data_IF_492241489141
#
_entry.id   IF_492241489141
#
_cell.length_a   1.000
_cell.length_b   1.000
_cell.length_c   1.000
_cell.angle_alpha   90.00
_cell.angle_beta   90.00
_cell.angle_gamma   90.00
#
_symmetry.space_group_name_H-M   'P 1'
#
loop_
_entity.id
_entity.type
_entity.pdbx_description
1 polymer ?
#
# COMPACT_ATOMS: atom_id res chain seq x y z
N UNK A 1 16.69 -18.47 2.83
CA UNK A 1 17.60 -17.43 2.93
C UNK A 1 18.89 -17.53 1.57
N UNK A 2 19.13 -18.66 1.78
CA UNK A 2 20.76 -19.57 2.03
C UNK A 2 20.79 -19.76 -0.10
N UNK A 3 20.27 -19.83 -0.87
CA UNK A 3 20.20 -20.34 -2.05
C UNK A 3 20.10 -19.03 -3.01
N UNK A 4 19.43 -17.90 -2.68
CA UNK A 4 19.28 -16.70 -3.53
C UNK A 4 20.93 -15.92 -3.55
N UNK A 5 21.38 -15.68 -2.17
CA UNK A 5 22.43 -15.12 -1.67
C UNK A 5 23.41 -15.88 -2.34
N UNK A 6 23.57 -17.77 -2.54
CA UNK A 6 24.41 -17.75 -2.73
C UNK A 6 24.80 -17.56 -4.54
N UNK A 7 23.57 -17.36 -4.99
CA UNK A 7 23.38 -17.14 -6.37
C UNK A 7 23.91 -15.60 -6.50
N UNK A 8 23.72 -14.75 -5.84
CA UNK A 8 24.27 -13.31 -5.33
C UNK A 8 25.65 -13.44 -6.21
N UNK A 9 26.47 -14.33 -5.24
CA UNK A 9 27.94 -14.30 -4.64
C UNK A 9 28.67 -14.88 -6.80
N UNK A 10 27.84 -15.86 -7.36
CA UNK A 10 28.49 -16.35 -8.44
C UNK A 10 27.56 -15.80 -9.93
N UNK A 11 27.08 -15.02 -9.66
CA UNK A 11 26.55 -14.51 -11.27
C UNK A 11 26.52 -12.93 -10.98
N UNK A 12 27.60 -12.61 -12.35
CA UNK A 12 27.68 -11.12 -13.01
C UNK A 12 26.38 -10.43 -12.80
N UNK A 13 25.28 -10.80 -13.20
CA UNK A 13 23.85 -9.94 -13.03
C UNK A 13 23.43 -9.73 -12.37
N UNK A 14 23.58 -8.75 -11.78
CA UNK A 14 22.71 -8.36 -10.13
C UNK A 14 21.60 -7.69 -10.60
N UNK A 15 20.95 -7.19 -11.53
CA UNK A 15 19.90 -6.92 -12.13
C UNK A 15 18.59 -7.95 -12.44
N UNK A 16 19.17 -9.14 -12.94
CA UNK A 16 18.51 -10.47 -13.03
C UNK A 16 17.87 -11.19 -11.68
N UNK A 17 18.57 -10.85 -10.71
CA UNK A 17 18.43 -11.76 -9.36
C UNK A 17 17.11 -10.47 -8.64
N UNK A 18 17.63 -9.64 -8.48
CA UNK A 18 16.90 -8.47 -8.24
C UNK A 18 15.65 -8.50 -8.67
N UNK A 19 15.16 -8.82 -10.34
CA UNK A 19 14.25 -9.19 -10.87
C UNK A 19 13.31 -10.12 -10.62
N UNK A 20 13.97 -10.96 -9.96
CA UNK A 20 13.50 -12.67 -9.86
C UNK A 20 12.97 -12.83 -7.92
N UNK A 21 13.91 -11.36 -7.21
CA UNK A 21 12.91 -11.52 -5.57
C UNK A 21 11.86 -10.38 -6.10
N UNK A 22 12.30 -9.41 -6.67
CA UNK A 22 10.67 -8.71 -6.97
C UNK A 22 9.58 -9.36 -7.33
N UNK A 23 9.58 -10.44 -8.59
CA UNK A 23 8.86 -11.22 -8.99
C UNK A 23 8.03 -11.59 -7.83
N UNK A 24 9.06 -12.87 -6.94
CA UNK A 24 8.37 -13.54 -6.08
C UNK A 24 7.55 -12.90 -4.87
N UNK A 25 7.83 -11.34 -4.65
CA UNK A 25 7.19 -10.29 -3.76
C UNK A 25 5.89 -10.23 -3.86
N UNK A 26 6.07 -10.01 -5.33
CA UNK A 26 4.55 -9.63 -6.43
C UNK A 26 3.74 -10.87 -5.91
N UNK A 27 4.25 -11.80 -6.71
CA UNK A 27 3.32 -13.61 -6.16
C UNK A 27 2.51 -13.36 -5.17
N UNK A 28 3.48 -13.44 -3.90
CA UNK A 28 3.64 -13.34 -2.45
C UNK A 28 2.03 -12.32 -2.26
N UNK A 29 2.86 -10.77 -2.57
CA UNK A 29 1.41 -10.32 -2.33
C UNK A 29 -0.18 -10.54 -2.76
N UNK A 30 0.10 -10.75 -4.05
CA UNK A 30 -1.40 -11.46 -5.40
C UNK A 30 -2.09 -12.49 -3.90
N UNK A 31 -1.27 -13.58 -4.28
CA UNK A 31 -1.63 -14.68 -3.08
C UNK A 31 -2.33 -14.43 -1.93
N UNK A 32 -1.88 -13.54 -1.59
CA UNK A 32 -2.40 -13.03 -0.01
C UNK A 32 -3.55 -11.83 -0.27
N UNK A 33 -3.40 -11.18 -1.27
CA UNK A 33 -4.65 -10.37 -1.56
C UNK A 33 -5.94 -11.83 -2.00
N UNK A 34 -5.74 -12.29 -2.46
CA UNK A 34 -6.71 -13.57 -3.18
C UNK A 34 -7.22 -14.44 -1.61
N UNK A 35 -6.21 -14.45 -1.08
CA UNK A 35 -6.00 -15.00 0.63
C UNK A 35 -7.86 -14.59 1.43
N UNK A 36 -6.89 -12.98 1.25
CA UNK A 36 -8.03 -12.28 1.97
C UNK A 36 -9.34 -12.10 1.69
N UNK A 37 -9.63 -12.08 0.58
CA UNK A 37 -10.93 -11.97 0.02
C UNK A 37 -11.41 -13.34 0.42
N UNK A 38 -11.33 -14.46 0.16
CA UNK A 38 -11.73 -15.65 0.47
C UNK A 38 -12.20 -15.91 1.63
N UNK A 39 -11.15 -15.44 2.65
CA UNK A 39 -11.43 -14.96 4.31
C UNK A 39 -12.04 -14.32 4.87
N UNK A 40 -12.51 -13.41 4.24
CA UNK A 40 -12.37 -11.62 4.74
C UNK A 40 -14.47 -11.69 5.64
N UNK A 41 -15.35 -12.41 5.47
CA UNK A 41 -16.10 -12.66 5.76
C UNK A 41 -16.53 -13.91 6.75
N UNK A 42 -15.34 -14.69 6.66
CA UNK A 42 -15.76 -15.99 7.67
C UNK A 42 -14.53 -15.67 8.87
N UNK A 43 -13.69 -14.84 8.94
CA UNK A 43 -12.47 -14.69 9.99
C UNK A 43 -12.80 -13.49 10.27
N UNK A 44 -12.78 -13.56 11.51
CA UNK A 44 -13.07 -12.08 12.86
C UNK A 44 -12.54 -11.44 12.75
N UNK A 45 -11.43 -10.63 12.38
CA UNK A 45 -10.09 -9.61 12.30
C UNK A 45 -10.25 -8.76 13.66
N UNK A 46 -9.42 -9.43 15.01
CA UNK A 46 -9.61 -8.63 15.90
C UNK A 46 -8.82 -7.39 16.03
N UNK A 47 -9.43 -6.60 16.23
CA UNK A 47 -8.09 -5.17 16.33
C UNK A 47 -7.40 -5.12 17.67
N UNK A 48 -6.48 -4.44 17.52
CA UNK A 48 -5.59 -4.49 18.64
C UNK A 48 -4.21 -2.93 18.92
N UNK A 49 -4.11 -2.46 19.69
CA UNK A 49 -2.60 -1.46 19.68
C UNK A 49 -2.17 -1.53 18.99
N UNK A 50 -1.30 -0.84 17.46
CA UNK A 50 -0.68 -0.98 16.67
C UNK A 50 0.01 -0.08 16.59
N UNK A 51 1.89 0.16 16.29
CA UNK A 51 2.24 0.60 16.12
C UNK A 51 2.52 1.53 14.30
N UNK A 52 1.64 2.10 14.18
CA UNK A 52 1.51 2.18 12.62
C UNK A 52 2.63 2.67 12.07
N UNK A 53 3.43 3.65 12.88
CA UNK A 53 4.84 4.37 12.01
C UNK A 53 5.61 2.90 12.05
N UNK A 54 6.18 2.46 12.90
CA UNK A 54 7.04 1.02 12.52
C UNK A 54 6.39 -0.12 11.72
N UNK A 55 5.11 -0.39 11.65
CA UNK A 55 4.73 -0.91 10.25
C UNK A 55 4.63 -0.51 8.96
N UNK A 56 4.35 0.74 8.97
CA UNK A 56 4.67 1.56 7.61
C UNK A 56 6.04 1.72 7.30
N UNK A 57 7.05 1.65 8.24
CA UNK A 57 8.85 1.53 7.76
C UNK A 57 8.99 0.19 7.49
N UNK A 58 8.56 -0.65 8.07
CA UNK A 58 8.48 -2.15 7.96
C UNK A 58 8.15 -2.12 6.28
N UNK A 59 6.95 -2.02 5.87
CA UNK A 59 6.46 -2.22 4.18
C UNK A 59 7.28 -1.61 3.48
N UNK A 60 7.47 -0.34 3.52
CA UNK A 60 8.26 0.63 2.87
C UNK A 60 9.69 -0.20 2.33
N UNK A 61 10.19 -0.77 3.40
CA UNK A 61 11.49 -1.85 3.42
C UNK A 61 11.34 -3.07 2.16
N UNK A 62 10.20 -3.78 2.54
CA UNK A 62 9.40 -4.39 1.94
C UNK A 62 9.17 -4.32 0.08
N UNK A 63 8.63 -3.12 -0.12
CA UNK A 63 8.51 -2.28 -1.55
C UNK A 63 9.90 -1.69 -2.13
N UNK A 64 10.85 -1.28 -1.43
CA UNK A 64 12.00 -0.49 -2.16
C UNK A 64 12.74 -1.58 -2.88
N UNK A 65 12.98 -2.94 -2.85
CA UNK A 65 13.56 -3.16 -3.98
C UNK A 65 12.91 -2.92 -4.98
N UNK A 66 11.67 -3.53 -5.23
CA UNK A 66 10.45 -3.26 -6.39
C UNK A 66 10.05 -2.11 -7.02
N UNK A 67 10.39 -0.99 -5.92
CA UNK A 67 10.45 0.22 -6.48
C UNK A 67 11.62 0.88 -6.87
N UNK A 68 12.85 0.58 -6.30
CA UNK A 68 13.88 0.74 -7.18
C UNK A 68 14.25 -0.34 -8.69
N UNK A 69 13.46 -1.48 -8.80
CA UNK A 69 13.67 -2.19 -9.93
C UNK A 69 12.90 -1.38 -11.28
N UNK A 70 11.56 -0.50 -10.81
CA UNK A 70 10.71 0.34 -11.53
C UNK A 70 11.43 1.71 -11.76
N UNK A 71 12.40 2.06 -11.30
CA UNK A 71 13.13 3.37 -11.34
C UNK A 71 12.63 4.38 -10.83
N UNK A 72 11.96 3.75 -9.53
CA UNK A 72 11.38 4.45 -8.41
C UNK A 72 11.73 4.78 -7.08
N UNK A 73 11.64 6.10 -6.22
CA UNK A 73 12.21 5.73 -4.83
C UNK A 73 11.14 6.68 -3.89
N UNK A 74 11.10 5.95 -2.76
CA UNK A 74 10.08 6.35 -1.51
C UNK A 74 10.96 7.55 -0.64
N UNK A 75 10.15 9.10 -0.73
CA UNK A 75 10.96 10.12 0.32
C UNK A 75 9.66 9.66 1.29
N UNK A 76 9.94 9.54 2.88
CA UNK A 76 9.31 9.20 3.58
C UNK A 76 9.29 10.84 4.03
N UNK A 77 7.86 11.26 5.22
CA UNK A 77 7.78 12.05 6.14
C UNK A 77 6.73 11.62 6.98
N UNK A 78 7.21 10.49 8.02
CA UNK A 78 6.64 9.69 9.00
C UNK A 78 7.20 10.34 9.93
N UNK A 79 5.88 10.50 10.84
CA UNK A 79 5.84 10.90 12.35
C UNK A 79 6.30 9.52 13.43
N UNK A 80 6.99 9.23 14.22
CA UNK A 80 7.19 8.27 15.15
C UNK A 80 6.10 8.04 16.24
N UNK A 81 5.65 7.05 16.75
CA UNK A 81 5.37 6.28 18.08
C UNK A 81 3.51 6.39 18.04
N UNK A 82 3.09 6.60 16.54
CA UNK A 82 1.72 6.78 16.32
C UNK A 82 1.40 5.69 16.28
N UNK A 83 0.58 5.18 17.39
CA UNK A 83 -0.69 4.23 17.71
C UNK A 83 -2.22 4.60 17.25
N UNK A 84 -2.64 3.15 16.67
CA UNK A 84 -3.84 2.99 16.19
C UNK A 84 -4.43 1.98 16.63
N UNK A 85 -6.00 1.50 17.27
CA UNK A 85 -6.61 0.64 17.11
C UNK A 85 -6.68 -0.23 16.18
N UNK A 86 -6.53 -1.66 15.36
CA UNK A 86 -6.82 -1.69 14.27
C UNK A 86 -6.68 -3.25 14.05
N UNK A 87 -6.77 -4.01 13.52
CA UNK A 87 -6.09 -5.10 12.88
C UNK A 87 -5.26 -5.29 11.87
N UNK A 88 -3.78 -5.96 11.99
CA UNK A 88 -2.58 -6.05 11.49
C UNK A 88 -2.68 -6.50 10.17
N UNK A 89 -3.45 -7.04 10.19
CA UNK A 89 -4.01 -7.95 8.17
C UNK A 89 -4.81 -6.85 7.46
N UNK A 90 -5.82 -6.20 8.05
CA UNK A 90 -6.06 -5.35 7.26
C UNK A 90 -5.63 -3.73 7.51
N UNK A 91 -4.71 -3.36 8.15
CA UNK A 91 -3.39 -2.13 8.33
C UNK A 91 -2.54 -2.42 7.16
N UNK A 92 -1.92 -3.57 6.64
CA UNK A 92 -0.98 -4.06 6.03
C UNK A 92 -1.75 -4.08 4.62
N UNK A 93 -2.71 -4.45 4.85
CA UNK A 93 -3.57 -4.77 3.28
C UNK A 93 -4.06 -3.20 2.66
N UNK A 94 -4.58 -2.41 3.46
CA UNK A 94 -4.49 -0.64 3.31
C UNK A 94 -3.25 -0.37 2.82
N UNK A 95 -1.99 -0.06 3.22
CA UNK A 95 -0.68 0.06 3.12
C UNK A 95 0.03 -0.67 1.95
N UNK A 96 0.10 -1.95 1.49
CA UNK A 96 0.19 -2.25 0.50
C UNK A 96 0.31 -3.07 -0.85
N UNK A 97 -1.92 -2.19 -0.50
CA UNK A 97 -2.12 -2.18 -1.92
C UNK A 97 -2.00 -0.24 -2.52
N UNK A 98 -2.00 0.38 -1.20
CA UNK A 98 -1.30 1.85 -1.72
C UNK A 98 -0.03 1.62 -2.49
N UNK A 99 1.01 1.01 -1.93
CA UNK A 99 2.93 1.33 -2.01
C UNK A 99 2.45 0.24 -3.52
N UNK A 100 1.73 -0.83 -3.53
CA UNK A 100 2.19 -1.36 -4.89
C UNK A 100 1.41 -0.52 -6.24
N UNK A 101 0.08 0.03 -5.79
CA UNK A 101 -0.64 0.98 -7.04
C UNK A 101 0.33 2.16 -6.76
N UNK A 102 0.70 2.75 -6.38
CA UNK A 102 1.67 4.06 -6.58
C UNK A 102 3.04 3.31 -7.42
N UNK A 103 3.70 2.32 -6.68
CA UNK A 103 4.94 1.85 -7.68
C UNK A 103 4.00 1.63 -9.52
N UNK A 104 3.04 0.91 -9.58
CA UNK A 104 2.80 0.73 -10.96
C UNK A 104 1.95 1.73 -11.15
N UNK A 105 1.77 2.52 -11.21
CA UNK A 105 1.03 4.09 -11.67
C UNK A 105 1.94 4.71 -11.99
N UNK A 106 3.11 5.29 -10.98
CA UNK A 106 3.93 7.12 -11.07
C UNK A 106 4.55 6.53 -12.61
N UNK A 107 5.33 7.76 -12.79
CA UNK A 107 5.90 7.87 -13.80
C UNK A 107 7.37 7.31 -13.57
N UNK A 108 7.92 6.66 -14.33
CA UNK A 108 9.69 6.03 -14.10
C UNK A 108 10.50 7.06 -13.97
N UNK A 109 11.35 6.94 -13.15
CA UNK A 109 12.16 7.95 -12.69
C UNK A 109 12.01 9.28 -11.60
N UNK A 110 10.83 8.74 -11.37
CA UNK A 110 9.63 9.76 -10.18
C UNK A 110 9.70 9.26 -8.57
N UNK A 111 9.77 10.34 -7.63
CA UNK A 111 9.76 10.05 -6.33
C UNK A 111 7.74 9.88 -5.65
N UNK A 112 7.99 8.65 -5.04
CA UNK A 112 6.39 8.35 -4.02
C UNK A 112 6.78 9.30 -2.97
N UNK A 113 6.15 10.16 -2.68
CA UNK A 113 6.29 10.80 -1.27
C UNK A 113 5.11 10.01 -0.28
N UNK A 114 5.55 9.30 0.62
CA UNK A 114 4.97 8.69 1.89
C UNK A 114 4.72 9.74 2.88
N UNK A 115 3.51 10.07 3.41
CA UNK A 115 3.47 10.89 4.55
C UNK A 115 2.74 10.19 5.64
N UNK A 116 2.88 10.04 7.38
CA UNK A 116 1.86 9.85 8.10
C UNK A 116 2.41 10.73 9.45
N UNK A 117 0.90 11.76 9.62
CA UNK A 117 1.09 12.47 10.74
C UNK A 117 -0.28 12.50 11.62
N UNK A 118 0.27 13.38 12.45
CA UNK A 118 -1.24 13.73 13.70
C UNK A 118 -1.77 14.96 12.35
N UNK A 119 -3.46 14.60 12.22
CA UNK A 119 -3.98 16.07 11.92
C UNK A 119 -4.55 17.05 12.79
N UNK A 120 -4.96 16.50 14.14
CA UNK A 120 -5.25 17.21 15.42
C UNK A 120 -5.29 15.45 16.30
N UNK A 121 -5.73 15.93 18.00
CA UNK A 121 -5.57 14.97 18.77
C UNK A 121 -5.99 13.79 18.57
N UNK A 122 -7.66 13.69 18.09
CA UNK A 122 -8.53 12.56 17.76
C UNK A 122 -8.19 12.14 16.21
N UNK A 123 -7.19 12.87 15.57
CA UNK A 123 -7.13 11.77 13.86
C UNK A 123 -5.80 11.70 13.21
N UNK A 124 -5.23 10.54 12.49
CA UNK A 124 -3.71 10.67 11.77
C UNK A 124 -4.07 10.63 10.43
N UNK A 125 -3.57 11.30 9.42
CA UNK A 125 -3.36 11.05 8.25
C UNK A 125 -2.05 10.02 7.65
N UNK A 126 -2.53 8.88 6.80
CA UNK A 126 -1.57 8.28 5.79
C UNK A 126 -1.97 8.82 4.80
N UNK A 127 -0.69 9.42 3.99
CA UNK A 127 -0.80 9.78 2.74
C UNK A 127 0.23 9.26 1.49
N UNK A 128 -0.30 8.84 0.43
CA UNK A 128 1.04 8.60 -0.93
C UNK A 128 0.36 9.40 -1.93
N UNK A 129 1.51 10.61 -2.80
CA UNK A 129 1.70 11.08 -3.53
C UNK A 129 2.60 10.63 -4.62
N UNK A 130 1.89 10.58 -5.81
CA UNK A 130 2.50 10.26 -6.86
C UNK A 130 2.42 10.77 -8.13
N UNK A 131 3.73 11.13 -9.20
CA UNK A 131 3.81 11.33 -10.62
C UNK A 131 3.10 10.78 -11.61
N UNK A 132 2.06 10.66 -11.74
CA UNK A 132 0.69 9.84 -12.51
C UNK A 132 0.42 10.59 -13.46
N UNK A 133 -0.29 9.71 -14.51
CA UNK A 133 -1.39 10.11 -15.02
C UNK A 133 -2.89 10.27 -14.35
N UNK A 134 -3.61 11.50 -14.56
CA UNK A 134 -4.92 11.73 -13.94
C UNK A 134 -5.54 10.20 -14.33
N UNK A 135 -6.50 10.30 -13.12
CA UNK A 135 -7.58 9.11 -12.69
C UNK A 135 -8.80 9.68 -13.38
N UNK A 136 -8.91 9.41 -14.35
CA UNK A 136 -10.19 9.65 -15.27
C UNK A 136 -11.91 9.43 -14.46
N UNK A 137 -11.70 8.47 -13.84
CA UNK A 137 -12.85 7.99 -13.05
C UNK A 137 -13.01 7.72 -11.72
N UNK A 138 -12.25 8.76 -10.98
CA UNK A 138 -12.30 8.71 -9.42
C UNK A 138 -13.32 7.66 -8.59
N UNK A 139 -14.51 7.54 -9.13
CA UNK A 139 -15.80 6.88 -8.38
C UNK A 139 -15.22 5.27 -8.56
N UNK A 140 -15.02 5.00 -10.11
CA UNK A 140 -15.22 3.03 -10.33
C UNK A 140 -13.99 2.46 -10.24
N UNK A 141 -13.03 3.27 -9.74
CA UNK A 141 -11.66 3.03 -9.48
C UNK A 141 -11.98 2.00 -8.42
N UNK A 142 -12.68 1.96 -7.19
CA UNK A 142 -12.94 1.12 -5.92
C UNK A 142 -13.90 0.25 -6.44
N UNK A 143 -14.16 -0.17 -7.76
CA UNK A 143 -15.33 -1.38 -8.34
C UNK A 143 -14.72 -2.51 -8.80
N UNK A 144 -15.08 -3.28 -7.94
CA UNK A 144 -14.76 -5.25 -8.16
C UNK A 144 -14.15 -4.86 -10.06
N UNK A 145 -12.55 -5.44 -10.04
CA UNK A 145 -12.45 -5.78 -11.24
C UNK A 145 -11.97 -4.31 -12.12
N UNK A 146 -12.51 -3.29 -11.74
CA UNK A 146 -11.90 -2.06 -12.87
C UNK A 146 -10.64 -1.87 -12.89
N UNK A 147 -10.38 -1.38 -13.84
CA UNK A 147 -8.91 -1.31 -14.47
C UNK A 147 -8.94 0.15 -15.77
N UNK A 148 -8.17 1.24 -15.04
CA UNK A 148 -8.10 2.59 -16.35
C UNK A 148 -7.47 1.75 -17.43
N UNK A 149 -6.54 1.06 -16.67
CA UNK A 149 -5.50 0.42 -17.65
C UNK A 149 -4.99 -0.63 -17.76
N UNK A 150 -5.32 -1.65 -18.56
CA UNK A 150 -5.64 -3.14 -18.62
C UNK A 150 -4.09 -3.87 -18.96
N UNK A 151 -3.03 -2.82 -19.86
CA UNK A 151 -1.71 -2.81 -19.95
C UNK A 151 -0.80 -3.26 -18.42
N UNK A 152 -0.95 -2.77 -17.79
CA UNK A 152 -0.73 -2.80 -16.44
C UNK A 152 -0.34 -3.98 -15.30
N UNK A 153 -1.05 -4.53 -15.99
CA UNK A 153 -1.30 -5.86 -15.08
C UNK A 153 -2.50 -5.70 -13.85
N UNK A 154 -2.87 -6.80 -13.09
CA UNK A 154 -3.29 -6.71 -11.76
C UNK A 154 -4.84 -7.53 -11.89
N UNK A 155 -5.35 -7.55 -10.79
CA UNK A 155 -6.42 -8.19 -10.79
C UNK A 155 -7.95 -6.89 -11.09
N UNK A 156 -7.65 -5.88 -10.86
CA UNK A 156 -8.48 -4.63 -10.42
C UNK A 156 -8.97 -5.10 -8.91
N UNK A 157 -8.35 -5.68 -8.10
CA UNK A 157 -9.31 -6.02 -6.64
C UNK A 157 -8.47 -5.31 -5.27
N UNK A 158 -7.52 -4.74 -5.70
CA UNK A 158 -6.59 -4.37 -4.53
C UNK A 158 -7.18 -2.71 -3.80
N UNK A 159 -7.92 -1.86 -4.74
CA UNK A 159 -8.39 -0.67 -4.22
C UNK A 159 -9.97 -0.74 -3.55
N UNK A 160 -10.37 -1.90 -4.17
CA UNK A 160 -12.01 -2.26 -3.49
C UNK A 160 -11.50 -3.12 -2.15
N UNK A 161 -10.16 -3.89 -2.13
CA UNK A 161 -10.24 -4.83 -0.96
C UNK A 161 -9.81 -3.16 0.24
N UNK A 162 -9.23 -2.29 -0.28
CA UNK A 162 -8.87 -1.34 0.50
C UNK A 162 -10.20 -0.82 1.00
N UNK A 163 -11.11 -0.26 -0.09
CA UNK A 163 -12.53 0.62 0.35
C UNK A 163 -13.24 -0.44 1.52
N UNK A 164 -13.05 -1.77 1.07
CA UNK A 164 -14.18 -2.47 1.69
C UNK A 164 -13.05 -2.86 3.41
N UNK A 165 -11.92 -2.29 3.74
CA UNK A 165 -11.45 -2.64 4.68
C UNK A 165 -11.88 -0.44 5.60
N UNK A 166 -12.01 0.12 4.92
CA UNK A 166 -12.00 1.61 4.95
C UNK A 166 -13.36 1.59 5.60
N UNK A 167 -14.30 0.81 4.55
CA UNK A 167 -16.10 1.21 5.29
C UNK A 167 -16.27 1.05 6.59
N UNK A 168 -15.52 -0.45 6.38
CA UNK A 168 -15.17 -1.40 7.78
C UNK A 168 -14.88 -0.85 8.86
N UNK A 169 -13.86 -0.38 8.94
CA UNK A 169 -12.97 0.88 10.16
C UNK A 169 -13.45 2.19 10.12
N UNK A 170 -14.64 3.01 9.69
CA UNK A 170 -14.46 4.19 9.70
C UNK A 170 -13.72 5.21 9.22
N UNK A 171 -12.69 4.74 8.66
CA UNK A 171 -11.66 5.32 7.84
C UNK A 171 -11.71 6.04 6.16
N UNK A 172 -11.86 7.40 6.43
CA UNK A 172 -12.13 8.20 5.22
C UNK A 172 -11.19 8.04 4.57
N UNK A 173 -11.35 7.61 2.66
CA UNK A 173 -10.62 7.53 1.73
C UNK A 173 -10.75 9.20 0.96
N UNK A 174 -9.83 9.93 0.88
CA UNK A 174 -9.80 10.81 0.11
C UNK A 174 -8.93 10.85 -1.44
N UNK A 175 -9.15 11.08 -2.46
CA UNK A 175 -8.38 11.13 -3.51
C UNK A 175 -8.53 12.67 -4.44
N UNK A 176 -7.23 12.81 -4.69
CA UNK A 176 -7.01 14.05 -5.70
C UNK A 176 -5.84 13.74 -6.60
N UNK A 177 -6.66 13.83 -7.95
CA UNK A 177 -5.90 13.66 -8.84
C UNK A 177 -5.95 14.35 -9.95
N UNK A 178 -5.04 15.01 -10.30
CA UNK A 178 -4.78 16.05 -11.49
C UNK A 178 -3.66 15.72 -12.49
N UNK A 179 -3.61 16.31 -13.73
CA UNK A 179 -2.68 15.86 -14.56
C UNK A 179 -1.49 15.98 -14.11
N UNK A 180 -0.71 15.94 -13.20
CA UNK A 180 0.36 16.13 -12.65
C UNK A 180 0.77 14.95 -10.83
N UNK A 181 -0.12 14.96 -10.73
CA UNK A 181 -0.28 14.03 -9.44
C UNK A 181 -1.38 13.27 -8.93
N UNK A 182 -1.44 12.33 -8.28
CA UNK A 182 -2.15 11.62 -7.34
C UNK A 182 -1.75 11.60 -6.57
N UNK A 183 -2.77 11.58 -5.39
CA UNK A 183 -2.72 11.93 -3.80
C UNK A 183 -3.73 10.76 -2.87
N UNK A 184 -3.75 9.67 -2.78
CA UNK A 184 -4.40 9.06 -1.91
C UNK A 184 -4.22 9.09 -0.51
N UNK A 185 -5.56 10.06 0.37
CA UNK A 185 -5.27 9.73 2.10
C UNK A 185 -6.12 9.19 2.53
N UNK A 186 -6.10 8.94 3.66
CA UNK A 186 -6.64 7.94 4.54
C UNK A 186 -6.26 8.55 5.72
N UNK A 187 -7.60 8.88 6.15
CA UNK A 187 -7.62 8.95 8.15
C UNK A 187 -8.53 8.64 8.71
N UNK A 188 -7.44 7.90 9.90
CA UNK A 188 -7.51 7.13 10.83
C UNK A 188 -8.74 8.00 12.13
N UNK A 189 -9.10 7.60 12.89
CA UNK A 189 -9.59 7.56 14.06
C UNK A 189 -8.33 7.22 14.95
N UNK A 190 -8.07 7.49 16.28
CA UNK A 190 -7.61 7.67 17.33
C UNK A 190 -8.10 6.56 18.34
N UNK A 191 -9.42 6.91 18.60
CA UNK A 191 -9.69 6.78 20.09
C UNK A 191 -11.03 6.59 19.15
N UNK A 192 -11.29 5.52 19.63
CA UNK A 192 -12.43 4.29 19.01
C UNK A 192 -13.60 3.86 20.29
N UNK A 193 -13.19 4.28 21.86
CA UNK A 193 -13.47 4.29 22.98
C UNK A 193 -14.57 5.05 23.22
N UNK A 194 -15.55 6.09 22.36
CA UNK A 194 -16.24 7.22 22.61
C UNK A 194 -17.42 7.15 21.95
N UNK A 195 -17.59 5.59 21.53
CA UNK A 195 -19.73 5.84 21.01
C UNK A 195 -19.68 4.29 21.63
N UNK A 196 -20.42 4.53 22.78
CA UNK A 196 -21.15 3.78 23.97
C UNK A 196 -22.16 4.29 23.43
#
# INVERSE_FOLDING_TARGET
>A
QTNIDLLKMKIPNKKYITNKESGSKIIQYIHDDLSYLVKKDRVTYKKEYLDFSKILKERLEFFDEIAISNTLNFIQDIEDDIYIKFNITELQRVIDNNLSNAIKYSFAKSSIFIKLAYINDDEIEFTTTTHSKKIENVKKIFDDFYRENIARGGFGLGLKIVKDICDKNLVIINLDSNEKNTKFAYRFKINEDTIT
#
